data_IF_574972670735
#
_entry.id   IF_574972670735
#
_cell.length_a   1.000
_cell.length_b   1.000
_cell.length_c   1.000
_cell.angle_alpha   90.00
_cell.angle_beta   90.00
_cell.angle_gamma   90.00
#
_symmetry.space_group_name_H-M   'P 1'
#
loop_
_entity.id
_entity.type
_entity.pdbx_description
1 polymer ?
#
# COMPACT_ATOMS: atom_id res chain seq x y z
N UNK A 1 -15.85 -0.48 -9.45
CA UNK A 1 -14.80 -0.64 -9.24
C UNK A 1 -14.50 1.10 -9.18
N UNK A 2 -13.72 1.31 -7.79
CA UNK A 2 -13.72 2.51 -7.46
C UNK A 2 -15.42 3.16 -6.92
N UNK A 3 -16.41 3.33 -7.83
CA UNK A 3 -17.34 3.24 -7.43
C UNK A 3 -18.26 2.81 -6.41
N UNK A 4 -17.57 1.43 -6.13
CA UNK A 4 -18.07 0.55 -5.31
C UNK A 4 -17.42 0.95 -4.11
N UNK A 5 -17.60 1.65 -3.29
CA UNK A 5 -17.55 1.80 -1.61
C UNK A 5 -18.33 0.65 -0.92
N UNK A 6 -17.27 -0.48 -1.26
CA UNK A 6 -17.91 -1.90 -1.30
C UNK A 6 -17.05 -2.70 -0.18
N UNK A 7 -18.10 -3.04 0.65
CA UNK A 7 -16.96 -4.33 1.49
C UNK A 7 -16.12 -5.23 1.15
N UNK A 8 -15.63 -5.18 0.29
CA UNK A 8 -14.54 -5.75 -0.45
C UNK A 8 -13.27 -4.79 -0.36
N UNK A 9 -13.40 -3.47 -0.36
CA UNK A 9 -12.13 -2.54 -0.31
C UNK A 9 -11.74 -2.47 1.37
N UNK A 10 -13.14 -2.10 2.38
CA UNK A 10 -12.90 -2.32 3.41
C UNK A 10 -12.70 -3.71 4.23
N UNK A 11 -12.25 -4.77 3.35
CA UNK A 11 -11.74 -5.56 3.51
C UNK A 11 -10.02 -5.99 3.18
N UNK A 12 -10.11 -5.59 1.81
CA UNK A 12 -8.80 -5.82 1.34
C UNK A 12 -7.66 -4.12 1.74
N UNK A 13 -8.32 -3.95 1.89
CA UNK A 13 -6.89 -2.76 2.36
C UNK A 13 -6.42 -2.61 3.88
N UNK A 14 -7.15 -3.34 4.90
CA UNK A 14 -6.54 -3.48 5.89
C UNK A 14 -4.94 -4.47 6.26
N UNK A 15 -5.95 -5.63 4.99
CA UNK A 15 -4.99 -6.91 5.19
C UNK A 15 -3.58 -6.66 4.37
N UNK A 16 -3.70 -6.06 2.50
CA UNK A 16 -2.78 -5.44 2.63
C UNK A 16 -1.49 -4.19 2.99
N UNK A 17 -2.50 -3.20 3.82
CA UNK A 17 -1.61 -2.78 4.71
C UNK A 17 -0.73 -3.30 5.73
N UNK A 18 -1.26 -4.36 6.51
CA UNK A 18 -1.04 -5.10 7.36
C UNK A 18 0.68 -5.88 7.03
N UNK A 19 -0.18 -6.52 5.73
CA UNK A 19 0.84 -7.30 5.05
C UNK A 19 2.49 -6.26 4.67
N UNK A 20 2.33 -5.29 3.80
CA UNK A 20 3.14 -4.30 3.62
C UNK A 20 3.70 -3.61 4.68
N UNK A 21 3.19 -3.44 6.10
CA UNK A 21 3.91 -2.59 7.27
C UNK A 21 4.77 -4.53 7.59
N UNK A 22 4.56 -5.36 8.00
CA UNK A 22 5.11 -6.18 8.28
C UNK A 22 6.43 -6.92 7.22
N UNK A 23 5.88 -6.92 5.72
CA UNK A 23 6.86 -6.54 5.12
C UNK A 23 7.82 -5.52 5.31
N UNK A 24 7.90 -4.23 5.41
CA UNK A 24 8.48 -3.08 6.12
C UNK A 24 9.43 -3.41 7.51
N UNK A 25 8.76 -3.74 8.27
CA UNK A 25 9.51 -4.09 9.41
C UNK A 25 10.20 -5.07 9.43
N UNK A 26 10.29 -6.72 8.65
CA UNK A 26 11.33 -7.14 8.17
C UNK A 26 12.26 -6.97 8.02
N UNK A 27 12.56 -5.56 7.02
CA UNK A 27 13.18 -5.05 6.07
C UNK A 27 13.56 -3.32 6.74
N UNK A 28 13.46 -3.08 8.12
CA UNK A 28 13.56 -2.06 8.86
C UNK A 28 14.64 -1.70 8.73
N UNK A 29 15.78 -2.39 8.54
CA UNK A 29 17.37 -2.10 8.66
C UNK A 29 17.71 -1.55 7.03
N UNK A 30 17.02 -1.85 6.30
CA UNK A 30 17.63 -1.26 4.69
C UNK A 30 16.26 -0.51 4.49
N UNK A 31 15.43 0.03 4.93
CA UNK A 31 14.69 1.15 4.25
C UNK A 31 14.28 1.04 3.36
N UNK A 32 13.61 -0.17 2.50
CA UNK A 32 13.15 -0.27 1.05
C UNK A 32 12.46 -1.53 1.64
N UNK A 33 10.88 -1.68 0.76
CA UNK A 33 10.43 -2.89 0.08
C UNK A 33 11.35 -3.80 -0.59
N UNK A 34 11.83 -4.84 0.07
CA UNK A 34 12.79 -5.56 -1.43
C UNK A 34 11.72 -6.71 -1.66
N UNK A 35 11.94 -6.48 -2.99
CA UNK A 35 11.08 -8.33 -4.17
C UNK A 35 11.77 -8.79 -4.76
N UNK A 36 11.79 -10.50 -4.95
CA UNK A 36 13.16 -10.58 -5.63
C UNK A 36 12.29 -10.66 -6.96
N UNK A 37 11.39 -10.44 -7.72
CA UNK A 37 11.15 -10.77 -8.77
C UNK A 37 11.29 -9.11 -10.12
N UNK A 38 11.63 -8.02 -9.17
CA UNK A 38 11.45 -6.66 -9.57
C UNK A 38 12.32 -5.50 -8.58
N UNK A 39 12.51 -4.55 -8.93
CA UNK A 39 13.68 -3.70 -8.39
C UNK A 39 13.17 -2.78 -7.18
N UNK A 40 13.67 -3.42 -6.09
CA UNK A 40 13.16 -2.30 -4.90
C UNK A 40 12.91 -0.86 -4.79
N UNK A 41 12.86 -0.33 -5.59
CA UNK A 41 12.55 1.30 -5.88
C UNK A 41 11.48 1.49 -6.27
N UNK A 42 10.39 -0.12 -7.58
CA UNK A 42 9.50 -0.13 -7.69
C UNK A 42 8.62 -0.54 -6.19
N UNK A 43 9.14 -1.66 -6.08
CA UNK A 43 8.70 -2.03 -4.80
C UNK A 43 8.03 -1.49 -3.75
N UNK A 44 9.31 -0.56 -3.34
CA UNK A 44 8.79 0.50 -2.66
C UNK A 44 7.80 1.86 -2.68
N UNK A 45 7.76 2.12 -4.13
CA UNK A 45 7.28 3.35 -5.13
C UNK A 45 5.55 2.53 -4.56
N UNK A 46 5.76 1.71 -4.90
CA UNK A 46 3.98 0.85 -5.06
C UNK A 46 3.02 0.48 -3.63
N UNK A 47 4.69 0.37 -2.91
CA UNK A 47 3.97 0.33 -1.16
C UNK A 47 3.61 1.57 -1.29
N UNK A 48 3.99 3.01 -0.79
CA UNK A 48 3.86 4.16 -0.54
C UNK A 48 2.78 4.44 -1.55
N UNK A 49 2.37 4.09 -2.47
CA UNK A 49 1.07 4.66 -3.26
C UNK A 49 -0.18 3.95 -2.65
N UNK A 50 -0.41 2.67 -2.38
CA UNK A 50 -1.00 1.84 -1.78
C UNK A 50 -1.22 2.08 -0.50
N UNK A 51 -0.10 2.31 0.74
CA UNK A 51 -0.32 3.12 1.98
C UNK A 51 -0.81 4.56 2.25
N UNK A 52 -0.74 5.70 1.08
CA UNK A 52 -0.96 6.78 0.68
C UNK A 52 -2.18 6.71 0.27
N UNK A 53 -3.36 5.78 -0.02
CA UNK A 53 -4.51 5.84 -0.55
C UNK A 53 -5.48 5.88 0.80
N UNK A 54 -5.50 5.50 1.98
CA UNK A 54 -6.61 6.49 3.07
C UNK A 54 -5.94 7.95 3.34
N UNK A 55 -5.36 8.36 3.05
CA UNK A 55 -5.10 9.37 3.30
C UNK A 55 -5.31 10.55 2.44
N UNK A 56 -6.35 10.31 1.44
CA UNK A 56 -6.82 11.15 0.85
C UNK A 56 -5.89 12.47 0.58
N UNK A 57 -4.80 12.17 0.06
CA UNK A 57 -4.16 13.12 -0.55
C UNK A 57 -4.50 13.32 -2.31
N UNK A 58 -5.05 12.64 -2.61
CA UNK A 58 -5.77 12.14 -3.81
C UNK A 58 -7.01 12.73 -4.23
N UNK A 59 -6.80 14.20 -4.89
CA UNK A 59 -8.49 15.28 -4.79
C UNK A 59 -9.44 14.03 -5.88
N UNK A 60 -8.99 13.43 -5.97
CA UNK A 60 -10.36 12.23 -6.57
C UNK A 60 -11.23 11.87 -5.71
N UNK A 61 -10.38 11.41 -4.09
CA UNK A 61 -11.28 10.69 -3.32
C UNK A 61 -11.75 12.08 -2.27
N UNK A 62 -11.77 13.06 -2.38
CA UNK A 62 -12.66 14.33 -2.15
C UNK A 62 -13.79 14.62 -3.07
N UNK A 63 -15.11 13.67 -2.05
CA UNK A 63 -16.70 14.51 -2.28
C UNK A 63 -16.91 14.84 -1.20
#
# INVERSE_FOLDING_TARGET
MWTAGGQYWAQWYPAIRDELIHLADRNAQAGYWSEPRFSNEYATAMACIILQIPNNYLPILQK
#
